data_IF_904404944953
#
_entry.id   IF_904404944953
#
_cell.length_a   1.000
_cell.length_b   1.000
_cell.length_c   1.000
_cell.angle_alpha   90.00
_cell.angle_beta   90.00
_cell.angle_gamma   90.00
#
_symmetry.space_group_name_H-M   'P 1'
#
loop_
_entity.id
_entity.type
_entity.pdbx_description
1 polymer ?
#
# COMPACT_ATOMS: atom_id res chain seq x y z
N UNK A 1 -21.76 18.56 -27.55
CA UNK A 1 -22.19 17.41 -27.34
C UNK A 1 -20.99 16.50 -26.59
N UNK A 2 -21.82 16.16 -25.41
CA UNK A 2 -20.57 15.63 -24.36
C UNK A 2 -20.53 14.17 -24.85
N UNK A 3 -18.80 13.57 -25.17
CA UNK A 3 -18.35 12.50 -25.78
C UNK A 3 -19.16 11.66 -24.74
N UNK A 4 -20.06 10.38 -24.45
CA UNK A 4 -20.01 8.89 -23.93
C UNK A 4 -19.01 8.72 -23.25
N UNK A 5 -18.08 8.89 -24.26
CA UNK A 5 -16.63 7.96 -23.94
C UNK A 5 -15.20 9.47 -24.04
N UNK A 6 -13.97 8.93 -22.92
CA UNK A 6 -13.33 10.00 -23.03
C UNK A 6 -12.23 9.77 -24.03
N UNK A 7 -11.49 11.00 -24.61
CA UNK A 7 -10.37 11.00 -25.91
C UNK A 7 -9.43 10.29 -24.76
N UNK A 8 -8.67 9.49 -26.40
CA UNK A 8 -7.28 9.01 -25.61
C UNK A 8 -6.12 9.88 -25.41
N UNK A 9 -6.36 11.36 -25.82
CA UNK A 9 -6.11 12.58 -24.39
C UNK A 9 -6.40 12.26 -23.26
N UNK A 10 -7.40 11.96 -22.82
CA UNK A 10 -7.98 12.22 -21.54
C UNK A 10 -7.56 10.96 -21.06
N UNK A 11 -7.54 9.52 -21.33
CA UNK A 11 -7.53 8.23 -20.90
C UNK A 11 -5.53 8.84 -20.65
N UNK A 12 -4.93 9.42 -21.82
CA UNK A 12 -3.16 9.42 -21.33
C UNK A 12 -2.82 10.43 -20.60
N UNK A 13 -3.78 11.54 -20.05
CA UNK A 13 -4.00 12.43 -18.87
C UNK A 13 -3.66 11.52 -17.28
N UNK A 14 -4.90 10.54 -17.65
CA UNK A 14 -5.70 9.72 -16.34
C UNK A 14 -3.97 8.91 -16.08
N UNK A 15 -3.64 7.90 -16.62
CA UNK A 15 -2.67 7.14 -16.68
C UNK A 15 -1.76 7.49 -16.12
N UNK A 16 -1.37 8.68 -16.66
CA UNK A 16 0.26 9.89 -16.26
C UNK A 16 -0.09 10.55 -14.87
N UNK A 17 -1.36 10.81 -14.37
CA UNK A 17 -1.71 11.17 -13.06
C UNK A 17 -1.82 10.17 -12.08
N UNK A 18 -2.21 9.14 -12.62
CA UNK A 18 -2.20 7.92 -11.80
C UNK A 18 -0.75 7.48 -11.26
N UNK A 19 0.40 7.38 -12.50
CA UNK A 19 1.80 6.50 -12.20
C UNK A 19 1.95 8.21 -11.35
N UNK A 20 2.11 9.16 -11.44
CA UNK A 20 2.37 10.90 -10.48
C UNK A 20 2.33 10.38 -8.89
N UNK A 21 1.02 9.84 -9.07
CA UNK A 21 0.23 9.50 -7.72
C UNK A 21 1.02 8.49 -6.77
N UNK A 22 1.59 8.03 -7.73
CA UNK A 22 2.11 6.03 -6.95
C UNK A 22 3.57 6.61 -6.80
N UNK A 23 4.24 7.28 -7.72
CA UNK A 23 5.64 7.70 -7.72
C UNK A 23 5.54 8.74 -6.35
N UNK A 24 4.61 9.77 -5.78
CA UNK A 24 4.65 10.20 -5.07
C UNK A 24 4.70 9.12 -3.96
N UNK A 25 3.54 8.32 -3.67
CA UNK A 25 3.49 7.14 -2.40
C UNK A 25 4.53 6.74 -2.52
N UNK A 26 5.21 5.95 -3.24
CA UNK A 26 6.46 5.46 -2.57
C UNK A 26 7.56 6.02 -2.11
N UNK A 27 7.57 7.74 -2.62
CA UNK A 27 9.12 8.23 -1.89
C UNK A 27 8.41 8.59 -1.26
N UNK A 28 7.06 9.52 -0.77
CA UNK A 28 6.93 10.02 0.53
C UNK A 28 6.83 8.67 1.41
N UNK A 29 6.64 7.10 1.54
CA UNK A 29 6.63 6.12 2.40
C UNK A 29 8.04 5.82 2.72
N UNK A 30 8.94 5.95 1.72
CA UNK A 30 10.31 5.62 1.84
C UNK A 30 11.26 6.71 3.02
N UNK A 31 10.82 8.10 2.62
CA UNK A 31 10.81 8.89 4.02
C UNK A 31 10.21 9.33 4.95
N UNK A 32 9.23 8.91 5.08
CA UNK A 32 8.61 8.47 6.20
C UNK A 32 9.26 7.67 7.11
N UNK A 33 9.77 6.06 6.16
CA UNK A 33 9.85 5.07 7.64
C UNK A 33 11.42 5.30 7.79
N UNK A 34 12.44 6.56 6.50
CA UNK A 34 13.46 6.83 7.43
C UNK A 34 13.88 7.60 8.67
N UNK A 35 12.85 8.92 8.55
CA UNK A 35 12.72 9.55 9.66
C UNK A 35 12.00 8.70 10.67
N UNK A 36 11.14 7.81 10.65
CA UNK A 36 10.64 6.99 11.67
C UNK A 36 11.71 6.36 12.77
N UNK A 37 12.74 5.54 11.67
CA UNK A 37 13.55 4.67 12.06
C UNK A 37 14.76 5.85 12.68
N UNK A 38 15.07 7.19 12.43
CA UNK A 38 15.94 7.95 13.21
C UNK A 38 15.31 8.37 14.33
N UNK A 39 13.96 8.77 14.47
CA UNK A 39 13.54 9.27 15.61
C UNK A 39 13.68 7.98 16.89
N UNK A 40 12.99 6.89 16.29
CA UNK A 40 13.31 5.54 17.37
C UNK A 40 14.79 5.32 18.06
N UNK A 41 15.59 5.20 16.93
CA UNK A 41 17.16 5.68 17.54
C UNK A 41 17.62 6.28 18.33
N UNK A 42 16.62 7.96 18.12
CA UNK A 42 17.41 9.63 18.51
C UNK A 42 16.90 8.76 20.36
N UNK A 43 15.19 8.04 20.00
CA UNK A 43 14.39 8.12 21.36
C UNK A 43 15.38 6.88 22.32
N UNK A 44 15.78 5.93 21.79
CA UNK A 44 16.41 5.25 22.19
C UNK A 44 18.01 5.19 22.83
N UNK A 45 18.71 6.20 22.53
CA UNK A 45 19.78 6.76 22.93
C UNK A 45 19.42 7.77 24.17
N UNK A 46 18.38 8.52 24.52
CA UNK A 46 17.94 9.44 25.09
C UNK A 46 17.42 8.53 26.50
N UNK A 47 16.58 7.42 26.08
CA UNK A 47 16.16 6.47 27.20
C UNK A 47 17.37 5.69 27.92
N UNK A 48 18.60 5.26 27.23
CA UNK A 48 19.87 5.12 28.00
C UNK A 48 20.51 5.72 28.29
N UNK A 49 20.40 7.14 28.42
CA UNK A 49 21.60 8.49 28.64
C UNK A 49 20.98 8.52 30.22
N UNK A 50 19.64 8.24 30.96
CA UNK A 50 18.75 8.66 32.17
C UNK A 50 17.94 10.29 31.75
N UNK A 51 18.70 10.75 30.69
CA UNK A 51 18.17 12.27 30.26
C UNK A 51 16.78 12.69 30.71
N UNK A 52 16.23 11.69 30.41
CA UNK A 52 14.34 12.14 30.51
C UNK A 52 13.70 11.12 31.55
N UNK A 53 13.13 11.44 32.02
CA UNK A 53 12.17 10.70 33.12
C UNK A 53 11.29 9.53 32.31
N UNK A 54 11.51 7.89 32.93
CA UNK A 54 10.70 6.88 32.16
C UNK A 54 9.39 7.26 31.65
N UNK A 55 8.22 8.23 32.60
CA UNK A 55 7.05 8.04 31.94
C UNK A 55 7.24 8.88 30.98
N UNK A 56 7.88 10.21 30.70
CA UNK A 56 7.55 10.89 29.34
C UNK A 56 8.77 10.30 28.52
N UNK A 57 9.03 8.85 28.60
CA UNK A 57 10.08 8.38 27.43
C UNK A 57 8.49 7.75 26.76
N UNK A 58 7.75 6.50 27.80
CA UNK A 58 6.69 6.05 27.64
C UNK A 58 5.65 6.54 26.79
N UNK A 59 5.55 7.69 27.35
CA UNK A 59 4.35 8.84 26.73
C UNK A 59 4.54 9.16 25.74
N UNK A 60 5.93 9.45 25.15
CA UNK A 60 6.56 9.87 23.59
C UNK A 60 6.01 8.21 22.41
N UNK A 61 7.02 7.50 22.99
CA UNK A 61 7.00 5.98 22.13
C UNK A 61 5.13 5.99 21.80
N UNK A 62 4.64 5.74 22.85
CA UNK A 62 3.14 5.44 22.84
C UNK A 62 2.60 6.62 21.49
N UNK A 63 2.69 7.58 22.15
CA UNK A 63 2.08 8.46 20.80
C UNK A 63 2.97 8.21 19.37
N UNK A 64 4.40 8.04 19.33
CA UNK A 64 4.82 7.75 18.33
C UNK A 64 4.49 6.91 17.32
N UNK A 65 4.34 5.74 18.24
CA UNK A 65 3.65 4.40 17.49
C UNK A 65 2.65 4.29 16.89
N UNK A 66 1.37 5.15 17.63
CA UNK A 66 0.09 5.70 16.88
C UNK A 66 0.43 6.68 15.58
N UNK A 67 1.37 6.76 15.79
CA UNK A 67 1.42 8.20 14.47
C UNK A 67 2.13 7.53 13.70
N UNK A 68 2.91 6.67 14.02
CA UNK A 68 3.51 5.41 12.32
C UNK A 68 2.38 4.73 11.98
N UNK A 69 1.59 3.89 13.06
CA UNK A 69 0.66 3.09 12.56
C UNK A 69 -0.43 3.89 11.66
N UNK A 70 -0.65 5.19 11.68
CA UNK A 70 -1.84 6.35 10.96
C UNK A 70 -1.12 5.92 10.15
N UNK A 71 -0.03 6.42 9.97
CA UNK A 71 0.52 6.97 8.26
C UNK A 71 0.69 5.95 7.52
N UNK A 72 1.51 4.88 8.60
CA UNK A 72 1.81 3.20 7.21
C UNK A 72 -0.05 2.94 6.44
N UNK A 73 -0.84 3.07 7.57
CA UNK A 73 -2.41 2.63 6.84
C UNK A 73 -2.77 3.85 5.78
N UNK A 74 -2.44 4.71 6.18
CA UNK A 74 -2.88 5.97 5.16
C UNK A 74 -1.76 5.99 3.83
N UNK A 75 -0.87 5.22 3.93
CA UNK A 75 -0.03 5.03 3.08
C UNK A 75 -0.31 3.84 2.07
N UNK A 76 -1.12 3.33 2.56
CA UNK A 76 -1.14 1.73 2.05
C UNK A 76 -2.37 1.63 1.18
N UNK A 77 -3.33 2.77 1.67
CA UNK A 77 -4.57 3.49 1.22
C UNK A 77 -4.37 3.91 0.07
N UNK A 78 -2.85 4.81 -0.34
CA UNK A 78 -2.82 5.64 -1.98
C UNK A 78 -2.21 4.29 -2.50
N UNK A 79 -1.61 3.58 -2.08
CA UNK A 79 -1.03 1.97 -2.68
C UNK A 79 -2.27 1.50 -3.46
N UNK A 80 -3.17 1.14 -3.00
CA UNK A 80 -4.22 0.67 -3.16
C UNK A 80 -5.60 1.39 -4.43
N UNK A 81 -5.33 2.58 -3.55
CA UNK A 81 -5.96 3.63 -4.96
C UNK A 81 -4.98 3.62 -6.24
N UNK A 82 -3.77 3.63 -6.42
CA UNK A 82 -2.88 3.49 -7.27
C UNK A 82 -2.70 2.53 -7.80
N UNK A 83 -3.14 0.93 -7.43
CA UNK A 83 -3.07 0.14 -8.05
C UNK A 83 -4.30 -0.83 -7.91
N UNK A 84 -4.79 -0.68 -7.28
CA UNK A 84 -6.80 -1.38 -8.06
C UNK A 84 -7.51 -0.62 -8.60
N UNK A 85 -7.58 0.62 -8.16
CA UNK A 85 -8.24 1.80 -8.27
C UNK A 85 -7.78 2.06 -9.76
N UNK A 86 -6.40 2.41 -9.85
CA UNK A 86 -5.83 2.82 -11.31
C UNK A 86 -5.97 1.34 -12.10
N UNK A 87 -5.52 0.29 -12.01
CA UNK A 87 -6.25 -0.85 -12.78
C UNK A 87 -7.45 -1.01 -13.03
N UNK A 88 -8.47 -1.05 -11.89
CA UNK A 88 -9.81 -1.09 -12.72
C UNK A 88 -10.36 -0.09 -13.58
N UNK A 89 -10.03 1.58 -13.64
CA UNK A 89 -9.90 2.33 -13.93
C UNK A 89 -9.40 1.77 -15.77
N UNK A 90 -8.59 1.85 -15.34
CA UNK A 90 -7.54 1.30 -17.06
C UNK A 90 -8.12 0.62 -17.93
N UNK A 91 -8.53 -0.76 -17.26
CA UNK A 91 -9.49 -1.52 -17.77
C UNK A 91 -10.77 -1.17 -18.29
N UNK A 92 -11.52 -0.19 -17.68
CA UNK A 92 -12.78 0.14 -18.23
C UNK A 92 -12.31 1.09 -19.35
N UNK A 93 -11.66 1.66 -18.96
CA UNK A 93 -11.28 3.06 -19.80
C UNK A 93 -10.85 2.42 -21.22
N UNK A 94 -9.74 1.17 -21.55
CA UNK A 94 -9.97 0.81 -22.17
C UNK A 94 -10.59 -0.47 -23.38
N UNK A 95 -11.91 -0.92 -22.60
CA UNK A 95 -13.05 -1.13 -22.95
C UNK A 95 -13.71 -0.30 -23.51
N UNK A 96 -13.78 1.04 -22.83
CA UNK A 96 -14.36 2.30 -23.28
C UNK A 96 -13.77 2.86 -24.72
N UNK A 97 -12.27 2.76 -25.12
CA UNK A 97 -11.71 3.01 -26.54
C UNK A 97 -11.53 1.84 -27.54
N UNK A 98 -11.87 0.44 -26.98
CA UNK A 98 -12.25 -0.16 -27.90
C UNK A 98 -10.18 -1.23 -28.07
N UNK A 99 -9.93 -1.16 -27.07
CA UNK A 99 -8.48 -1.46 -26.73
C UNK A 99 -8.50 -3.18 -25.52
N UNK A 100 -7.48 -3.86 -26.32
CA UNK A 100 -7.29 -4.72 -25.26
C UNK A 100 -6.28 -4.15 -24.54
N UNK A 101 -6.28 -4.45 -23.28
CA UNK A 101 -6.05 -4.07 -22.26
C UNK A 101 -5.76 -5.56 -21.10
N UNK A 102 -4.71 -6.49 -21.44
CA UNK A 102 -3.98 -7.42 -20.58
C UNK A 102 -4.73 -7.26 -18.98
N UNK A 103 -5.02 -7.48 -18.78
CA UNK A 103 -5.16 -8.22 -17.18
C UNK A 103 -3.79 -8.27 -16.49
N UNK A 104 -3.52 -8.18 -14.88
CA UNK A 104 -2.83 -8.43 -14.12
C UNK A 104 -3.58 -9.60 -13.97
N UNK A 105 -4.31 -10.93 -14.07
CA UNK A 105 -4.63 -11.81 -13.35
C UNK A 105 -3.75 -12.50 -12.34
N UNK A 106 -3.96 -11.70 -11.07
CA UNK A 106 -3.44 -12.11 -9.54
C UNK A 106 -2.87 -13.71 -9.93
N UNK A 107 -1.49 -13.61 -9.55
CA UNK A 107 -1.13 -15.10 -9.39
C UNK A 107 -1.75 -15.35 -7.99
N UNK A 108 -2.58 -16.66 -8.19
CA UNK A 108 -3.64 -17.42 -6.97
C UNK A 108 -2.08 -17.81 -6.45
N UNK A 109 -2.59 -17.64 -5.04
CA UNK A 109 -1.60 -18.52 -3.70
C UNK A 109 -1.92 -19.58 -3.91
N UNK A 110 -1.31 -20.67 -5.35
CA UNK A 110 -1.44 -22.32 -4.99
C UNK A 110 -1.73 -22.55 -2.94
N UNK A 111 -2.43 -22.59 -2.81
CA UNK A 111 -3.10 -23.15 -1.63
C UNK A 111 -2.70 -25.30 -1.82
N UNK A 112 -1.48 -24.88 -1.37
CA UNK A 112 -0.57 -26.71 -1.26
C UNK A 112 -1.62 -27.01 -0.07
N UNK A 113 -2.38 -27.22 0.29
CA UNK A 113 -3.07 -28.14 1.18
C UNK A 113 -2.91 -29.94 1.42
N UNK A 114 -2.09 -30.83 1.83
CA UNK A 114 -1.89 -32.05 1.97
C UNK A 114 -2.72 -32.63 2.65
N UNK A 115 -3.62 -33.40 1.51
CA UNK A 115 -5.09 -34.12 2.52
C UNK A 115 -4.15 -35.39 3.01
N UNK A 116 -3.78 -34.84 4.36
CA UNK A 116 -3.79 -36.26 5.34
C UNK A 116 -4.72 -36.72 6.20
N UNK A 117 -4.89 -38.31 5.80
CA UNK A 117 -6.03 -38.89 7.00
C UNK A 117 -7.62 -38.75 6.86
N UNK A 118 -8.21 -39.52 6.36
CA UNK A 118 -8.71 -41.03 7.33
C UNK A 118 -9.40 -41.70 6.21
N UNK A 119 -8.24 -43.25 6.96
CA UNK A 119 -9.32 -44.45 7.84
C UNK A 119 -9.77 -45.54 7.06
N UNK A 120 -8.96 -46.59 6.66
CA UNK A 120 -9.33 -47.92 6.87
C UNK A 120 -10.99 -48.27 7.29
N UNK A 121 -11.69 -49.15 6.61
CA UNK A 121 -12.18 -49.35 6.87
C UNK A 121 -13.22 -50.73 5.42
N UNK A 122 -12.76 -51.80 5.72
CA UNK A 122 -13.92 -52.88 4.56
C UNK A 122 -13.62 -54.34 5.05
N UNK A 123 -14.09 -54.94 5.48
CA UNK A 123 -14.61 -56.18 6.46
C UNK A 123 -13.94 -57.84 5.47
#
# INVERSE_FOLDING_TARGET
MATKYPSEEDVSKFLKASEDLMNLGITFSHNIDSAFLEFKKTLEMMIKSNFVERAVVEMVSNSFDKLESKVKSNLESIVNICTEGGQWYSFYLGKAVGRKVDLPLSRRPQSSVPDVAKVQRDS
#
